data_IF_939265745517
#
_entry.id   IF_939265745517
#
_cell.length_a   1.000
_cell.length_b   1.000
_cell.length_c   1.000
_cell.angle_alpha   90.00
_cell.angle_beta   90.00
_cell.angle_gamma   90.00
#
_symmetry.space_group_name_H-M   'P 1'
#
loop_
_entity.id
_entity.type
_entity.pdbx_description
1 polymer ?
#
# COMPACT_ATOMS: atom_id res chain seq x y z
N UNK A 1 -12.11 1.49 -5.35
CA UNK A 1 -10.93 0.81 -5.40
C UNK A 1 -11.68 -0.68 -5.34
N UNK A 2 -10.49 -1.74 -5.27
CA UNK A 2 -11.30 -3.21 -4.46
C UNK A 2 -11.50 -4.57 -5.32
N UNK A 3 -11.33 -4.05 -6.60
CA UNK A 3 -11.78 -4.89 -7.43
C UNK A 3 -10.91 -5.27 -8.68
N UNK A 4 -11.02 -4.53 -9.21
CA UNK A 4 -9.61 -4.27 -10.03
C UNK A 4 -7.64 -4.77 -9.96
N UNK A 5 -6.86 -4.92 -10.69
CA UNK A 5 -5.94 -5.41 -9.95
C UNK A 5 -4.86 -3.93 -9.98
N UNK A 6 -5.20 -2.98 -11.20
CA UNK A 6 -4.81 -1.86 -11.32
C UNK A 6 -6.26 -0.82 -11.22
N UNK A 7 -5.81 0.60 -10.12
CA UNK A 7 -7.05 1.15 -10.17
C UNK A 7 -6.22 2.28 -9.83
N UNK A 8 -7.13 3.67 -9.54
CA UNK A 8 -6.17 4.95 -9.30
C UNK A 8 -5.30 4.60 -7.98
N UNK A 9 -5.78 3.59 -6.91
CA UNK A 9 -4.97 3.67 -5.44
C UNK A 9 -3.55 2.86 -5.69
N UNK A 10 -3.21 2.64 -7.12
CA UNK A 10 -2.05 1.54 -7.25
C UNK A 10 -1.07 2.46 -7.34
N UNK A 11 -1.14 3.56 -8.12
CA UNK A 11 -0.17 4.73 -7.60
C UNK A 11 0.17 5.36 -6.10
N UNK A 12 -0.64 5.21 -5.13
CA UNK A 12 -1.05 5.31 -3.92
C UNK A 12 0.12 4.61 -3.57
N UNK A 13 -0.05 2.95 -3.74
CA UNK A 13 0.93 1.85 -3.08
C UNK A 13 2.22 2.04 -3.72
N UNK A 14 2.79 2.43 -5.06
CA UNK A 14 3.49 2.65 -5.38
C UNK A 14 4.37 3.60 -4.72
N UNK A 15 3.61 5.13 -4.51
CA UNK A 15 4.17 5.98 -3.42
C UNK A 15 4.69 5.25 -2.23
N UNK A 16 3.91 4.88 -1.66
CA UNK A 16 4.26 4.15 -0.58
C UNK A 16 5.46 3.45 -0.28
N UNK A 17 5.88 2.47 -1.32
CA UNK A 17 7.38 1.84 -1.63
C UNK A 17 8.58 2.44 -1.57
N UNK A 18 8.06 3.53 -2.29
CA UNK A 18 9.23 4.59 -2.44
C UNK A 18 9.61 5.89 -1.08
N UNK A 19 8.57 5.62 -0.71
CA UNK A 19 8.74 6.52 1.13
C UNK A 19 9.33 5.86 2.29
N UNK A 20 9.03 4.37 1.42
CA UNK A 20 9.40 3.51 2.98
C UNK A 20 10.82 2.84 2.66
N UNK A 21 11.32 3.21 1.11
CA UNK A 21 12.88 3.09 1.16
C UNK A 21 13.47 4.18 1.54
N UNK A 22 13.21 5.31 1.13
CA UNK A 22 13.79 6.35 1.85
C UNK A 22 13.65 6.42 3.20
N UNK A 23 12.71 5.88 3.83
CA UNK A 23 12.84 6.10 5.20
C UNK A 23 13.42 4.83 5.98
N UNK A 24 14.38 3.96 4.96
CA UNK A 24 15.16 2.99 5.36
C UNK A 24 13.82 1.49 6.00
N UNK A 25 13.21 1.80 5.52
CA UNK A 25 12.06 0.19 6.16
C UNK A 25 12.97 -0.62 4.84
N UNK A 26 13.24 -1.62 5.46
CA UNK A 26 13.66 -3.20 4.07
C UNK A 26 12.53 -3.40 3.68
N UNK A 27 12.49 -4.31 2.21
CA UNK A 27 11.93 -4.79 1.34
C UNK A 27 10.77 -5.89 2.54
N UNK A 28 11.46 -6.53 2.84
CA UNK A 28 11.05 -7.24 3.97
C UNK A 28 10.04 -6.69 4.87
N UNK A 29 10.80 -5.91 5.74
CA UNK A 29 9.63 -5.49 6.49
C UNK A 29 8.48 -4.45 5.75
N UNK A 30 8.42 -3.95 4.75
CA UNK A 30 7.09 -3.80 4.16
C UNK A 30 6.24 -4.10 3.80
N UNK A 31 6.85 -5.60 3.31
CA UNK A 31 5.86 -5.88 2.63
C UNK A 31 5.30 -7.14 3.50
N UNK A 32 5.58 -7.50 5.00
CA UNK A 32 4.86 -8.05 6.09
C UNK A 32 3.77 -6.93 6.68
N UNK A 33 4.29 -5.61 6.82
CA UNK A 33 3.73 -4.25 7.29
C UNK A 33 2.70 -4.19 5.82
N UNK A 34 2.66 -4.32 5.22
CA UNK A 34 1.44 -3.99 4.40
C UNK A 34 0.58 -5.27 4.30
N UNK A 35 1.11 -6.59 4.38
CA UNK A 35 0.03 -7.83 4.20
C UNK A 35 -0.96 -7.40 5.37
N UNK A 36 -0.36 -7.62 6.91
CA UNK A 36 -0.86 -7.26 7.64
C UNK A 36 -2.13 -6.21 7.53
N UNK A 37 -1.16 -4.45 7.22
CA UNK A 37 -1.93 -3.74 6.99
C UNK A 37 -3.32 -3.83 6.08
N UNK A 38 -3.32 -4.96 4.70
CA UNK A 38 -4.50 -5.06 4.54
C UNK A 38 -5.34 -5.80 4.90
N UNK A 39 -5.23 -6.83 5.90
CA UNK A 39 -6.12 -7.56 6.83
C UNK A 39 -6.95 -6.55 7.64
N UNK A 40 -6.11 -6.07 8.20
CA UNK A 40 -6.77 -5.10 9.67
C UNK A 40 -7.69 -4.35 8.58
N UNK A 41 -7.43 -3.84 7.85
CA UNK A 41 -7.87 -2.57 6.66
C UNK A 41 -9.09 -3.29 6.16
N UNK A 42 -9.21 -4.39 5.77
CA UNK A 42 -10.59 -5.16 5.59
C UNK A 42 -11.25 -5.96 6.69
N UNK A 43 -11.13 -5.80 7.40
CA UNK A 43 -11.96 -6.19 8.50
C UNK A 43 -13.12 -5.64 8.43
N UNK A 44 -13.89 -6.11 9.11
CA UNK A 44 -15.39 -5.07 9.49
C UNK A 44 -14.73 -4.12 10.41
N UNK A 45 -13.95 -3.93 11.61
CA UNK A 45 -13.62 -3.54 12.25
C UNK A 45 -12.49 -2.35 11.92
N UNK A 46 -11.77 -3.08 11.08
CA UNK A 46 -10.81 -1.88 10.50
C UNK A 46 -11.44 -0.83 9.19
N UNK A 47 -12.31 -1.39 8.21
CA UNK A 47 -12.92 -0.52 7.71
C UNK A 47 -14.06 0.47 8.84
N UNK A 48 -14.72 0.01 9.37
CA UNK A 48 -15.62 1.41 10.55
C UNK A 48 -14.31 2.10 11.00
N UNK A 49 -13.50 1.96 11.42
CA UNK A 49 -12.28 2.91 11.88
C UNK A 49 -11.79 3.77 11.24
N UNK A 50 -11.27 3.07 9.71
CA UNK A 50 -11.10 4.66 8.93
C UNK A 50 -12.08 5.07 8.17
N UNK A 51 -13.35 4.28 7.86
CA UNK A 51 -14.65 5.14 7.78
C UNK A 51 -15.34 5.98 8.93
N UNK A 52 -15.01 6.09 9.99
CA UNK A 52 -15.65 6.95 10.61
C UNK A 52 -14.65 8.31 11.40
N UNK A 53 -13.23 7.94 11.15
CA UNK A 53 -12.55 8.60 12.02
C UNK A 53 -11.52 9.40 10.81
N UNK A 54 -11.34 8.58 9.73
CA UNK A 54 -10.07 8.74 9.22
C UNK A 54 -10.40 9.24 7.46
N UNK A 55 -11.92 8.92 6.87
CA UNK A 55 -12.60 9.16 5.94
C UNK A 55 -11.39 10.64 5.23
N UNK A 56 -11.75 11.99 6.01
CA UNK A 56 -10.96 12.81 5.33
C UNK A 56 -9.72 13.13 5.21
N UNK A 57 -8.67 11.93 5.61
CA UNK A 57 -7.72 12.10 5.86
C UNK A 57 -6.62 11.01 4.69
N UNK A 58 -7.82 9.48 4.93
CA UNK A 58 -7.33 8.57 4.32
C UNK A 58 -7.65 8.00 2.92
N UNK A 59 -7.36 8.16 2.11
CA UNK A 59 -8.10 8.07 0.43
C UNK A 59 -8.44 6.93 0.08
N UNK A 60 -8.33 6.03 1.21
CA UNK A 60 -8.82 4.16 0.86
C UNK A 60 -10.22 3.84 1.44
N UNK A 61 -10.73 4.92 2.06
CA UNK A 61 -12.09 4.52 3.01
C UNK A 61 -12.62 3.66 1.76
N UNK A 62 -14.01 2.67 2.36
CA UNK A 62 -14.69 1.74 1.19
C UNK A 62 -15.56 1.38 2.06
N UNK A 63 -16.48 1.12 1.97
CA UNK A 63 -18.08 0.08 2.32
C UNK A 63 -17.70 -1.16 2.86
N UNK A 64 -16.57 -1.88 1.60
CA UNK A 64 -16.40 -3.23 1.89
C UNK A 64 -15.35 -3.46 1.32
N UNK A 65 -14.86 -4.73 1.82
CA UNK A 65 -13.66 -5.61 1.57
C UNK A 65 -12.97 -5.65 0.09
N UNK A 66 -12.21 -5.21 -0.28
CA UNK A 66 -10.98 -5.31 -1.54
C UNK A 66 -10.70 -6.82 -1.63
N UNK A 67 -11.03 -7.19 -2.50
CA UNK A 67 -11.05 -8.59 -2.89
C UNK A 67 -9.66 -9.06 -3.13
N UNK A 68 -9.43 -10.46 -3.25
CA UNK A 68 -8.07 -11.04 -2.73
C UNK A 68 -6.99 -10.82 -4.18
N UNK A 69 -7.60 -10.25 -5.38
CA UNK A 69 -6.25 -9.86 -6.43
C UNK A 69 -6.30 -8.25 -6.13
N UNK A 70 -7.03 -7.34 -6.00
CA UNK A 70 -6.76 -6.06 -5.62
C UNK A 70 -5.60 -6.10 -4.24
N UNK A 71 -6.29 -6.97 -3.08
CA UNK A 71 -5.66 -6.90 -2.29
C UNK A 71 -3.61 -7.09 -2.59
N UNK A 72 -3.69 -8.53 -3.60
CA UNK A 72 -2.33 -8.98 -3.81
C UNK A 72 -1.54 -7.79 -4.45
N UNK A 73 -2.70 -7.36 -5.23
CA UNK A 73 -1.88 -6.20 -6.57
C UNK A 73 -1.44 -4.99 -5.49
N UNK A 74 -1.51 -4.97 -4.53
CA UNK A 74 -1.76 -3.43 -3.79
C UNK A 74 0.01 -3.94 -3.00
N UNK A 75 0.18 -5.08 -2.52
CA UNK A 75 1.46 -5.27 -1.96
C UNK A 75 2.50 -5.53 -3.14
N UNK A 76 1.69 -5.62 -4.25
CA UNK A 76 2.94 -5.61 -5.14
C UNK A 76 3.52 -4.43 -5.52
N UNK A 77 2.66 -3.50 -5.75
CA UNK A 77 2.80 -2.28 -6.69
C UNK A 77 3.68 -1.29 -5.54
N UNK A 78 3.31 -1.87 -3.95
CA UNK A 78 4.63 -1.55 -3.09
C UNK A 78 5.92 -1.50 -3.07
N UNK A 79 5.74 -3.01 -3.47
CA UNK A 79 7.42 -4.01 -3.56
C UNK A 79 7.57 -2.82 -4.65
N UNK A 80 6.87 -3.40 -6.21
CA UNK A 80 7.70 -2.26 -7.05
C UNK A 80 7.89 -0.96 -6.72
N UNK A 81 7.24 0.13 -6.07
CA UNK A 81 7.74 1.47 -5.59
C UNK A 81 9.16 1.50 -4.92
N UNK A 82 9.08 0.63 -4.26
CA UNK A 82 10.92 -0.04 -2.82
C UNK A 82 11.67 -0.33 -3.99
N UNK A 83 11.42 -1.10 -5.09
CA UNK A 83 12.55 -1.67 -6.16
C UNK A 83 13.14 -0.34 -6.86
N UNK A 84 12.02 0.03 -7.64
CA UNK A 84 12.29 1.74 -8.22
C UNK A 84 13.28 2.45 -7.34
N UNK A 85 12.79 2.73 -6.28
CA UNK A 85 13.64 3.65 -5.64
C UNK A 85 15.13 2.84 -5.13
N UNK A 86 14.75 1.51 -4.83
CA UNK A 86 16.39 1.34 -4.95
C UNK A 86 17.53 1.14 -5.97
N UNK A 87 16.54 1.10 -7.09
CA UNK A 87 17.58 1.24 -8.61
C UNK A 87 18.03 2.43 -8.75
N UNK A 88 17.36 3.63 -8.42
CA UNK A 88 17.11 4.57 -8.85
C UNK A 88 18.26 5.75 -7.86
N UNK A 89 18.22 5.04 -6.77
CA UNK A 89 18.82 5.89 -5.91
C UNK A 89 20.57 4.91 -5.67
N UNK A 90 20.57 4.07 -5.96
CA UNK A 90 21.98 3.28 -6.32
C UNK A 90 22.36 3.76 -7.57
N UNK A 91 21.95 4.81 -8.62
CA UNK A 91 22.02 4.71 -9.83
C UNK A 91 22.64 6.54 -9.58
N UNK A 92 22.31 7.05 -9.25
CA UNK A 92 21.71 8.37 -9.07
C UNK A 92 22.53 8.80 -8.04
N UNK A 93 22.82 8.24 -6.94
CA UNK A 93 23.69 8.61 -5.75
C UNK A 93 25.17 8.44 -6.46
N UNK A 94 25.50 9.78 -5.27
CA UNK A 94 27.20 9.83 -5.84
C UNK A 94 27.90 9.70 -4.75
#
# INVERSE_FOLDING_TARGET
>A
MGFKAFDQYSLLHVSMGVVAYFWSISLFLLIVIHIVFEYVENTQWGMSIINTYFIRWWPGGKPYPDNLLNQASDVVFSAIGWLVAYYLDGVYRV
#
